data_IF_518773552648
#
_entry.id   IF_518773552648
#
_cell.length_a   1.000
_cell.length_b   1.000
_cell.length_c   1.000
_cell.angle_alpha   90.00
_cell.angle_beta   90.00
_cell.angle_gamma   90.00
#
_symmetry.space_group_name_H-M   'P 1'
#
loop_
_entity.id
_entity.type
_entity.pdbx_description
1 polymer ?
#
# COMPACT_ATOMS: atom_id res chain seq x y z
N UNK A 1 -17.60 -14.72 -23.37
CA UNK A 1 -17.52 -13.52 -23.84
C UNK A 1 -16.01 -12.74 -23.94
N UNK A 2 -15.09 -12.97 -24.51
CA UNK A 2 -13.93 -12.64 -24.28
C UNK A 2 -13.15 -10.79 -24.40
N UNK A 3 -13.03 -10.27 -22.80
CA UNK A 3 -12.73 -8.58 -23.16
C UNK A 3 -11.27 -8.94 -23.93
N UNK A 4 -10.74 -8.24 -24.97
CA UNK A 4 -9.74 -7.47 -25.00
C UNK A 4 -9.16 -6.37 -25.31
N UNK A 5 -7.97 -6.27 -25.19
CA UNK A 5 -7.24 -4.42 -24.67
C UNK A 5 -6.93 -3.76 -25.91
N UNK A 6 -8.32 -2.66 -25.84
CA UNK A 6 -8.05 -1.64 -26.96
C UNK A 6 -9.49 -2.10 -27.87
N UNK A 7 -10.54 -2.78 -26.78
CA UNK A 7 -11.71 -2.30 -27.66
C UNK A 7 -12.74 -1.57 -27.34
N UNK A 8 -12.29 -0.72 -26.65
CA UNK A 8 -13.42 0.39 -25.43
C UNK A 8 -14.27 -0.60 -24.61
N UNK A 9 -13.91 -1.69 -24.43
CA UNK A 9 -14.97 -2.35 -23.31
C UNK A 9 -14.60 -2.35 -21.85
N UNK A 10 -14.57 -0.73 -21.59
CA UNK A 10 -14.25 -0.55 -20.17
C UNK A 10 -15.35 -0.29 -19.98
N UNK A 11 -15.77 -1.48 -18.57
CA UNK A 11 -16.54 -1.40 -17.77
C UNK A 11 -16.41 0.27 -16.49
N UNK A 12 -17.62 0.70 -15.98
CA UNK A 12 -17.77 1.61 -15.13
C UNK A 12 -17.51 0.57 -14.11
N UNK A 13 -16.66 1.59 -12.98
CA UNK A 13 -16.32 0.99 -11.55
C UNK A 13 -17.48 1.32 -11.26
N UNK A 14 -17.93 0.60 -9.91
CA UNK A 14 -18.42 1.75 -8.52
C UNK A 14 -17.72 2.99 -7.97
N UNK A 15 -18.56 3.93 -7.48
CA UNK A 15 -18.01 5.25 -7.02
C UNK A 15 -17.20 5.08 -6.07
N UNK A 16 -15.84 5.27 -5.71
CA UNK A 16 -14.81 4.95 -4.98
C UNK A 16 -14.95 5.72 -3.96
N UNK A 17 -15.67 4.93 -2.89
CA UNK A 17 -16.06 5.79 -1.61
C UNK A 17 -14.53 6.21 -0.45
N UNK A 18 -13.00 5.88 -1.09
CA UNK A 18 -11.77 6.33 -0.73
C UNK A 18 -11.35 7.06 -1.81
N UNK A 19 -10.18 8.02 -0.89
CA UNK A 19 -9.69 9.19 -1.60
C UNK A 19 -8.20 8.45 -2.01
N UNK A 20 -7.83 8.64 -3.47
CA UNK A 20 -6.37 8.11 -3.89
C UNK A 20 -5.97 9.47 -3.87
N UNK A 21 -4.23 8.75 -3.28
CA UNK A 21 -3.04 9.83 -3.89
C UNK A 21 -2.90 9.59 -5.18
N UNK A 22 -1.75 10.66 -5.12
CA UNK A 22 -0.58 10.74 -6.41
C UNK A 22 0.13 9.46 -6.20
N UNK A 23 0.26 8.77 -6.01
CA UNK A 23 0.78 7.80 -5.60
C UNK A 23 0.41 6.28 -6.01
N UNK A 24 0.73 5.66 -7.10
CA UNK A 24 0.03 4.61 -7.93
C UNK A 24 -0.05 3.71 -6.86
N UNK A 25 -1.38 3.21 -6.85
CA UNK A 25 -1.35 1.98 -6.40
C UNK A 25 -0.84 0.08 -7.04
N UNK A 26 -0.75 -0.85 -6.73
CA UNK A 26 -0.74 -1.72 -6.84
C UNK A 26 -0.78 -3.15 -7.16
N UNK A 27 -1.46 -3.70 -8.17
CA UNK A 27 -1.72 -4.62 -8.19
C UNK A 27 -1.16 -6.03 -7.95
N UNK A 28 -1.87 -6.80 -6.88
CA UNK A 28 -0.85 -7.78 -6.43
C UNK A 28 -2.30 -9.11 -5.95
N UNK A 29 -2.08 -10.14 -6.41
CA UNK A 29 -3.04 -11.40 -6.17
C UNK A 29 -4.10 -10.85 -6.68
N UNK A 30 -4.50 -10.11 -8.29
CA UNK A 30 -5.90 -9.95 -8.14
C UNK A 30 -6.50 -8.68 -7.40
N UNK A 31 -6.17 -8.38 -6.94
CA UNK A 31 -6.66 -6.87 -6.47
C UNK A 31 -5.60 -5.70 -6.51
N UNK A 32 -6.33 -4.47 -6.42
CA UNK A 32 -5.96 -3.28 -7.22
C UNK A 32 -5.59 -2.86 -5.71
N UNK A 33 -4.35 -2.24 -4.80
CA UNK A 33 -3.97 -2.00 -3.43
C UNK A 33 -3.26 -0.68 -3.56
N UNK A 34 -3.80 0.18 -2.14
CA UNK A 34 -3.40 1.35 -2.42
C UNK A 34 -3.81 2.12 -0.88
N UNK A 35 -3.10 3.11 -0.53
CA UNK A 35 -3.25 3.59 0.90
C UNK A 35 -4.21 5.06 0.93
N UNK A 36 -5.56 5.07 1.42
CA UNK A 36 -6.27 6.14 1.67
C UNK A 36 -5.65 6.67 2.69
N UNK A 37 -5.61 7.96 2.05
CA UNK A 37 -4.81 9.20 2.59
C UNK A 37 -5.25 10.09 3.45
N UNK A 38 -6.35 9.97 3.77
CA UNK A 38 -7.35 10.29 4.93
C UNK A 38 -7.16 9.65 6.33
N UNK A 39 -7.46 8.14 5.59
CA UNK A 39 -7.79 7.27 6.96
C UNK A 39 -6.48 6.66 7.40
N UNK A 40 -5.52 7.28 6.23
CA UNK A 40 -4.19 5.84 6.54
C UNK A 40 -4.13 4.29 6.56
N UNK A 41 -5.11 4.12 5.79
CA UNK A 41 -5.79 2.44 5.58
C UNK A 41 -5.18 1.75 4.00
N UNK A 42 -5.01 1.21 4.45
CA UNK A 42 -4.79 0.15 3.15
C UNK A 42 -5.89 -0.31 2.37
N UNK A 43 -6.87 0.07 1.07
CA UNK A 43 -7.76 -0.72 0.70
C UNK A 43 -7.39 -1.41 -0.41
N UNK A 44 -8.23 -2.36 -0.79
CA UNK A 44 -7.77 -3.09 -2.26
C UNK A 44 -9.38 -3.34 -3.10
N UNK A 45 -9.56 -2.83 -4.27
CA UNK A 45 -10.46 -3.18 -4.84
C UNK A 45 -10.11 -4.30 -5.11
N UNK A 46 -10.87 -5.59 -5.54
CA UNK A 46 -11.03 -7.02 -5.55
C UNK A 46 -11.23 -6.96 -7.09
N UNK A 47 -10.79 -7.09 -7.65
CA UNK A 47 -11.19 -7.07 -9.49
C UNK A 47 -12.10 -8.33 -9.43
N UNK A 48 -11.97 -9.30 -9.22
CA UNK A 48 -12.81 -10.85 -9.45
C UNK A 48 -14.74 -10.37 -8.92
N UNK A 49 -14.11 -9.71 -7.51
CA UNK A 49 -15.48 -9.43 -6.87
C UNK A 49 -16.47 -8.30 -7.39
N UNK A 50 -15.58 -7.22 -7.65
CA UNK A 50 -15.47 -5.73 -8.18
C UNK A 50 -15.74 -5.26 -6.85
N UNK A 51 -15.61 -5.36 -5.76
CA UNK A 51 -15.50 -4.86 -4.18
C UNK A 51 -14.22 -4.35 -3.77
N UNK A 52 -14.68 -3.32 -2.72
CA UNK A 52 -13.58 -2.85 -2.11
C UNK A 52 -13.74 -3.70 -0.40
N UNK A 53 -12.09 -3.26 0.01
CA UNK A 53 -12.20 -4.37 1.09
C UNK A 53 -11.08 -3.41 1.80
N UNK A 54 -11.22 -3.07 3.43
CA UNK A 54 -9.92 -2.60 3.92
C UNK A 54 -9.19 -3.79 4.64
N UNK A 55 -7.83 -3.66 3.92
CA UNK A 55 -6.91 -4.76 4.08
C UNK A 55 -5.95 -4.30 5.62
N UNK A 56 -5.80 -3.67 5.80
CA UNK A 56 -5.10 -2.54 6.87
C UNK A 56 -5.44 -1.60 7.66
N UNK A 57 -6.30 -1.37 8.52
CA UNK A 57 -6.73 -0.61 9.94
C UNK A 57 -5.38 0.53 10.28
N UNK A 58 -5.20 1.55 10.11
CA UNK A 58 -4.26 2.82 10.21
C UNK A 58 -2.91 2.49 10.73
N UNK A 59 -1.92 2.43 9.84
CA UNK A 59 -1.01 1.74 9.72
C UNK A 59 0.32 2.51 10.76
N UNK A 60 0.10 3.30 10.92
CA UNK A 60 0.94 4.58 11.66
C UNK A 60 -0.21 5.52 12.33
N UNK A 61 0.17 6.15 13.43
CA UNK A 61 -0.25 7.30 14.24
C UNK A 61 -0.04 8.70 13.83
N UNK A 62 1.43 8.82 13.27
CA UNK A 62 2.28 10.20 12.64
C UNK A 62 2.05 10.81 11.50
N UNK A 63 1.59 11.87 11.74
CA UNK A 63 1.31 12.85 10.62
C UNK A 63 1.89 13.06 9.54
N UNK A 64 3.37 12.28 9.87
CA UNK A 64 4.53 12.56 8.62
C UNK A 64 5.25 11.35 8.20
N UNK A 65 4.50 10.46 7.65
CA UNK A 65 5.25 9.01 7.40
C UNK A 65 4.60 9.28 5.75
N UNK A 66 5.26 8.84 5.23
CA UNK A 66 5.22 8.54 3.47
C UNK A 66 4.94 7.19 3.37
N UNK A 67 3.47 6.83 2.87
CA UNK A 67 3.84 4.83 3.13
C UNK A 67 2.88 5.05 1.50
N UNK A 68 3.54 4.03 1.11
CA UNK A 68 3.70 3.79 -0.39
C UNK A 68 3.19 2.01 -0.04
N UNK A 69 2.32 0.91 -0.91
CA UNK A 69 2.13 0.15 -1.66
C UNK A 69 3.40 -0.10 -2.36
N UNK A 70 4.27 -1.63 -2.20
CA UNK A 70 4.90 -2.49 -2.77
C UNK A 70 4.44 -3.80 -3.29
N UNK A 71 4.89 -4.40 -4.18
CA UNK A 71 5.03 -5.95 -4.42
C UNK A 71 6.19 -6.26 -4.05
N UNK A 72 6.33 -7.20 -3.15
CA UNK A 72 7.42 -8.23 -3.30
C UNK A 72 7.28 -9.44 -3.38
N UNK A 73 7.81 -10.19 -4.12
CA UNK A 73 7.65 -11.34 -4.75
C UNK A 73 6.23 -11.83 -4.18
N UNK A 74 5.42 -11.47 -5.35
CA UNK A 74 4.14 -11.73 -4.93
C UNK A 74 3.13 -11.49 -3.73
N UNK A 75 4.02 -10.91 -2.52
CA UNK A 75 3.47 -10.20 -1.59
C UNK A 75 3.15 -9.01 -1.42
N UNK A 76 2.57 -8.51 -0.51
CA UNK A 76 1.83 -7.28 -0.62
C UNK A 76 2.89 -6.46 0.70
N UNK A 77 3.33 -5.24 0.33
CA UNK A 77 4.55 -4.72 1.01
C UNK A 77 4.14 -3.23 1.06
N UNK A 78 4.15 -2.52 2.14
CA UNK A 78 4.33 -1.43 2.96
C UNK A 78 5.52 -0.60 3.36
N UNK A 79 5.91 0.71 2.44
CA UNK A 79 6.94 1.21 2.57
C UNK A 79 6.78 2.49 3.63
N UNK A 80 7.27 2.73 4.50
CA UNK A 80 7.00 3.86 5.66
C UNK A 80 8.44 4.34 5.56
N UNK A 81 8.23 5.74 5.15
CA UNK A 81 9.58 6.58 5.49
C UNK A 81 8.73 7.78 6.08
N UNK A 82 9.76 7.49 7.09
CA UNK A 82 9.14 8.51 8.34
C UNK A 82 10.71 9.80 8.10
N UNK A 83 9.98 10.98 7.98
CA UNK A 83 11.12 12.27 7.65
C UNK A 83 11.35 12.73 8.98
N UNK A 84 12.05 12.37 10.02
CA UNK A 84 12.40 13.51 10.98
C UNK A 84 13.62 14.96 10.46
N UNK A 85 12.64 15.73 10.95
CA UNK A 85 13.48 17.12 11.26
C UNK A 85 14.48 17.12 12.29
N UNK A 86 15.45 16.78 12.28
CA UNK A 86 16.66 17.08 13.72
C UNK A 86 17.35 18.01 12.91
N UNK A 87 17.82 19.42 13.70
CA UNK A 87 18.70 20.53 13.19
C UNK A 87 19.88 19.96 12.91
N UNK A 88 20.51 19.05 13.25
CA UNK A 88 21.75 18.97 12.63
C UNK A 88 22.13 16.97 12.04
N UNK A 89 21.51 16.55 11.37
CA UNK A 89 21.08 15.81 10.64
C UNK A 89 19.80 15.52 10.08
N UNK A 90 19.93 15.39 8.17
CA UNK A 90 18.69 14.50 7.69
C UNK A 90 19.31 12.64 8.18
N UNK A 91 18.11 11.97 9.41
CA UNK A 91 18.23 11.02 9.16
C UNK A 91 17.28 10.42 8.69
N UNK A 92 16.90 9.79 7.43
CA UNK A 92 15.81 9.43 6.95
C UNK A 92 15.73 7.70 7.49
N UNK A 93 14.26 7.01 7.86
CA UNK A 93 14.31 5.91 8.19
C UNK A 93 13.31 5.12 7.56
N UNK A 94 13.83 4.70 6.73
CA UNK A 94 12.68 3.26 6.24
C UNK A 94 12.27 2.27 6.99
N UNK A 95 11.14 1.85 7.30
CA UNK A 95 10.25 1.03 7.64
C UNK A 95 9.44 0.07 7.42
N UNK A 96 10.18 -1.33 6.78
CA UNK A 96 8.97 -2.05 5.79
C UNK A 96 7.83 -2.88 7.10
N UNK A 97 6.50 -3.43 6.18
CA UNK A 97 5.28 -4.02 6.63
C UNK A 97 5.08 -4.58 5.91
N UNK A 98 5.53 -6.34 5.77
CA UNK A 98 4.73 -7.19 5.18
C UNK A 98 4.12 -8.11 5.50
N UNK A 99 3.04 -8.27 4.23
CA UNK A 99 1.67 -8.82 4.88
C UNK A 99 1.84 -10.39 4.41
N UNK A 100 1.99 -11.22 5.20
CA UNK A 100 2.09 -12.19 4.86
C UNK A 100 0.56 -13.51 4.98
N UNK A 101 0.14 -13.51 4.45
CA UNK A 101 -1.71 -14.20 4.18
C UNK A 101 -1.99 -13.05 4.93
N UNK A 102 -2.74 -13.17 6.24
CA UNK A 102 -3.55 -12.73 6.67
C UNK A 102 -2.78 -11.14 7.72
N UNK A 103 -1.39 -12.04 8.10
CA UNK A 103 -0.89 -10.75 8.87
C UNK A 103 0.04 -9.97 8.55
N UNK A 104 0.20 -8.96 9.10
CA UNK A 104 1.19 -7.85 8.84
C UNK A 104 2.64 -8.03 9.92
N UNK A 105 3.54 -8.44 9.46
CA UNK A 105 5.03 -8.63 10.00
C UNK A 105 5.64 -6.97 9.52
N UNK A 106 6.04 -6.69 10.58
CA UNK A 106 7.25 -5.16 10.66
C UNK A 106 8.50 -5.56 10.65
N UNK A 107 9.24 -5.11 9.55
CA UNK A 107 11.00 -5.26 9.94
C UNK A 107 10.92 -3.96 9.78
N UNK A 108 12.45 -3.18 10.39
CA UNK A 108 13.01 -2.15 10.28
C UNK A 108 14.05 -2.33 9.53
N UNK A 109 14.33 -1.66 8.52
CA UNK A 109 15.14 -1.66 7.48
C UNK A 109 16.88 -0.55 8.10
N UNK A 110 17.17 -0.96 8.77
CA UNK A 110 18.87 -0.09 8.96
C UNK A 110 19.82 -0.44 8.08
N UNK A 111 19.85 0.49 7.28
CA UNK A 111 21.02 -0.04 6.51
C UNK A 111 21.00 -1.30 5.36
N UNK A 112 19.62 -1.58 4.72
CA UNK A 112 19.81 -2.28 3.89
C UNK A 112 19.41 -4.10 3.96
N UNK A 113 19.69 -4.49 5.40
CA UNK A 113 19.50 -5.64 5.78
C UNK A 113 17.92 -5.56 6.69
N UNK A 114 17.56 -7.13 6.33
CA UNK A 114 16.40 -7.67 6.97
C UNK A 114 16.72 -7.54 8.49
N UNK A 115 16.45 -7.81 9.63
CA UNK A 115 16.32 -8.64 10.75
C UNK A 115 14.54 -8.41 11.02
N UNK A 116 14.43 -10.14 11.26
CA UNK A 116 12.45 -9.85 12.53
C UNK A 116 12.98 -10.06 13.94
N UNK A 117 12.56 -8.90 14.13
CA UNK A 117 11.89 -9.25 15.82
C UNK A 117 11.05 -9.89 16.41
#
# INVERSE_FOLDING_TARGET
MELRLGTNAWGRLPDIPYFVDSVPGKLVNGALHWVDYLTNQVICFDVEEEEFKVVSHAIYKASKVLVQVAELEACLALVCREKRKSSDVKKERDTWQLRIGEEWCSAVVANGYWRRR
#
